data_IF_907738120800
#
_entry.id   IF_907738120800
#
_cell.length_a   1.000
_cell.length_b   1.000
_cell.length_c   1.000
_cell.angle_alpha   90.00
_cell.angle_beta   90.00
_cell.angle_gamma   90.00
#
_symmetry.space_group_name_H-M   'P 1'
#
loop_
_entity.id
_entity.type
_entity.pdbx_description
1 polymer ?
#
# COMPACT_ATOMS: atom_id res chain seq x y z
N UNK A 1 -0.57 -13.91 -9.24
CA UNK A 1 -1.68 -13.56 -9.79
C UNK A 1 -1.08 -12.74 -11.18
N UNK A 2 -1.72 -12.72 -12.19
CA UNK A 2 -1.22 -11.80 -13.15
C UNK A 2 -2.21 -12.07 -14.67
N UNK A 3 -2.88 -10.98 -15.00
CA UNK A 3 -4.36 -10.83 -15.84
C UNK A 3 -3.71 -11.23 -17.48
N UNK A 4 -4.00 -12.44 -17.74
CA UNK A 4 -3.81 -12.63 -19.38
C UNK A 4 -4.32 -11.55 -20.19
N UNK A 5 -4.23 -10.59 -21.10
CA UNK A 5 -4.47 -9.66 -21.98
C UNK A 5 -5.60 -8.49 -20.97
N UNK A 6 -4.56 -7.72 -20.79
CA UNK A 6 -5.09 -6.41 -20.70
C UNK A 6 -5.50 -5.59 -22.01
N UNK A 7 -6.66 -5.07 -21.79
CA UNK A 7 -6.63 -4.46 -23.38
C UNK A 7 -6.52 -2.85 -23.03
N UNK A 8 -5.85 -2.27 -23.98
CA UNK A 8 -5.34 -1.44 -24.58
C UNK A 8 -6.03 -0.01 -23.29
N UNK A 9 -7.26 0.05 -23.86
CA UNK A 9 -8.34 0.80 -23.15
C UNK A 9 -8.32 0.68 -21.48
N UNK A 10 -7.67 -0.13 -20.78
CA UNK A 10 -8.06 -0.14 -19.01
C UNK A 10 -6.68 -0.15 -19.11
N UNK A 11 -5.24 -0.09 -19.99
CA UNK A 11 -3.96 0.29 -19.62
C UNK A 11 -4.11 2.29 -19.34
N UNK A 12 -5.06 2.52 -20.55
CA UNK A 12 -4.76 3.70 -20.43
C UNK A 12 -5.74 4.48 -19.12
N UNK A 13 -6.52 3.62 -18.55
CA UNK A 13 -7.49 4.12 -17.59
C UNK A 13 -6.58 4.28 -16.55
N UNK A 14 -5.77 3.19 -16.45
CA UNK A 14 -4.73 2.75 -15.17
C UNK A 14 -3.96 3.65 -15.22
N UNK A 15 -3.08 4.38 -16.19
CA UNK A 15 -1.97 5.21 -16.39
C UNK A 15 -2.56 6.96 -16.07
N UNK A 16 -3.69 7.05 -16.62
CA UNK A 16 -4.53 8.60 -16.60
C UNK A 16 -4.81 8.68 -14.93
N UNK A 17 -5.48 7.25 -13.88
CA UNK A 17 -5.65 7.51 -12.61
C UNK A 17 -4.30 8.13 -12.09
N UNK A 18 -3.13 7.34 -12.36
CA UNK A 18 -2.00 7.25 -11.70
C UNK A 18 -1.50 8.74 -11.68
N UNK A 19 -1.58 9.88 -12.78
CA UNK A 19 -1.44 10.84 -13.23
C UNK A 19 -1.74 11.78 -12.54
N UNK A 20 -3.55 11.77 -11.96
CA UNK A 20 -4.10 12.18 -10.79
C UNK A 20 -3.42 11.73 -9.15
N UNK A 21 -2.82 11.17 -9.29
CA UNK A 21 -2.22 10.69 -7.81
C UNK A 21 -0.55 11.23 -7.87
N UNK A 22 -0.11 11.72 -6.12
CA UNK A 22 0.88 11.72 -5.76
C UNK A 22 1.94 10.59 -5.83
N UNK A 23 2.79 10.05 -6.49
CA UNK A 23 3.33 8.78 -6.59
C UNK A 23 4.97 9.22 -5.33
N UNK A 24 4.60 8.42 -4.34
CA UNK A 24 5.82 8.33 -3.40
C UNK A 24 6.85 7.28 -3.51
N UNK A 25 8.32 7.90 -3.56
CA UNK A 25 9.00 6.75 -3.82
C UNK A 25 9.30 6.21 -2.87
N UNK A 26 9.72 4.73 -3.22
CA UNK A 26 10.16 3.95 -2.07
C UNK A 26 11.50 3.92 -1.54
N UNK A 27 11.81 5.11 -0.61
CA UNK A 27 12.91 5.79 0.05
C UNK A 27 13.44 4.64 0.95
N UNK A 28 14.64 4.47 1.07
CA UNK A 28 15.58 3.50 2.41
C UNK A 28 14.54 3.37 4.13
N UNK A 29 14.29 4.43 4.64
CA UNK A 29 13.45 4.83 5.50
C UNK A 29 12.47 3.69 5.33
N UNK A 30 11.65 4.02 4.45
CA UNK A 30 9.87 3.41 4.14
C UNK A 30 10.86 2.03 3.94
N UNK A 31 11.61 1.10 3.58
CA UNK A 31 12.35 -0.27 3.23
C UNK A 31 12.96 -0.88 4.64
N UNK A 32 13.27 0.17 5.46
CA UNK A 32 14.02 -0.41 6.78
C UNK A 32 12.50 -0.61 7.75
N UNK A 33 11.04 0.48 7.57
CA UNK A 33 10.22 0.34 8.32
C UNK A 33 9.50 -0.80 8.09
N UNK A 34 9.53 -1.06 6.77
CA UNK A 34 8.62 -2.13 6.31
C UNK A 34 9.40 -3.55 6.99
N UNK A 35 10.36 -3.27 6.69
CA UNK A 35 10.82 -4.80 7.11
C UNK A 35 10.84 -5.00 8.71
N UNK A 36 10.74 -4.02 9.76
CA UNK A 36 10.30 -3.97 11.04
C UNK A 36 9.45 -4.60 11.51
N UNK A 37 8.42 -4.06 10.30
CA UNK A 37 7.10 -4.40 10.70
C UNK A 37 6.47 -5.74 10.27
N UNK A 38 7.07 -6.12 9.22
CA UNK A 38 7.38 -8.11 8.81
C UNK A 38 7.99 -8.40 9.61
N UNK A 39 8.93 -7.98 11.01
CA UNK A 39 9.32 -9.16 11.60
C UNK A 39 8.07 -8.98 13.07
N UNK A 40 7.42 -7.93 12.85
CA UNK A 40 7.03 -8.03 14.78
C UNK A 40 5.56 -8.34 14.01
N UNK A 41 4.83 -8.98 12.96
CA UNK A 41 3.51 -9.42 12.62
C UNK A 41 3.79 -10.00 11.21
N UNK A 42 3.23 -11.53 11.10
CA UNK A 42 3.07 -11.98 10.05
C UNK A 42 2.51 -11.20 8.91
N UNK A 43 2.67 -10.58 8.02
CA UNK A 43 1.62 -9.90 6.72
C UNK A 43 2.55 -10.11 5.77
N UNK A 44 2.04 -9.94 4.10
CA UNK A 44 2.79 -9.90 3.27
C UNK A 44 3.99 -8.46 3.19
N UNK A 45 5.27 -8.89 2.22
CA UNK A 45 5.79 -7.65 2.19
C UNK A 45 5.35 -6.66 1.15
N UNK A 46 4.69 -6.68 0.51
CA UNK A 46 4.43 -5.66 -0.13
C UNK A 46 2.98 -5.04 0.70
N UNK A 47 2.63 -5.28 1.73
CA UNK A 47 1.47 -5.02 2.50
C UNK A 47 2.42 -4.08 3.46
N UNK A 48 3.50 -4.75 3.80
CA UNK A 48 4.45 -4.33 5.19
C UNK A 48 5.13 -2.79 4.35
N UNK A 49 5.11 -2.94 3.66
CA UNK A 49 5.49 -1.91 2.38
C UNK A 49 4.35 -0.75 2.48
N UNK A 50 3.24 -0.80 2.10
CA UNK A 50 2.24 -0.23 2.58
C UNK A 50 1.94 0.94 3.83
N UNK A 51 2.22 -0.11 4.52
CA UNK A 51 1.72 0.36 6.34
C UNK A 51 3.11 0.72 6.44
N UNK A 52 4.27 0.84 6.20
CA UNK A 52 5.43 1.72 6.77
C UNK A 52 5.30 3.04 5.56
N UNK A 53 4.69 2.80 4.60
CA UNK A 53 4.85 4.20 3.76
C UNK A 53 4.01 5.33 4.57
N UNK A 54 2.63 4.75 4.80
CA UNK A 54 1.77 5.35 6.19
C UNK A 54 2.04 5.94 6.67
N UNK A 55 2.79 4.98 7.60
CA UNK A 55 3.32 5.44 8.86
C UNK A 55 4.30 6.70 8.63
N UNK A 56 5.22 6.30 7.83
CA UNK A 56 6.77 7.06 7.81
C UNK A 56 6.42 8.52 7.08
N UNK A 57 5.39 8.74 6.35
CA UNK A 57 4.36 9.95 5.48
C UNK A 57 3.17 10.65 6.61
N UNK A 58 2.92 9.58 7.82
CA UNK A 58 1.92 10.27 8.77
C UNK A 58 0.08 10.08 7.90
N UNK A 59 0.39 9.51 6.70
CA UNK A 59 -0.94 9.49 6.06
C UNK A 59 -1.87 8.06 6.84
N UNK A 60 -3.17 8.38 6.29
CA UNK A 60 -4.13 7.52 6.79
C UNK A 60 -4.14 6.25 5.60
N UNK A 61 -3.90 5.11 6.03
CA UNK A 61 -4.05 4.04 5.12
C UNK A 61 -5.74 3.74 4.95
N UNK A 62 -6.15 3.72 3.59
CA UNK A 62 -7.68 3.76 2.97
C UNK A 62 -7.65 2.43 2.36
N UNK A 63 -8.20 1.36 2.17
CA UNK A 63 -8.22 -0.02 2.50
C UNK A 63 -9.23 -1.00 2.43
N UNK A 64 -9.75 -1.81 2.33
CA UNK A 64 -10.79 -2.70 2.05
C UNK A 64 -9.92 -3.77 3.00
N UNK A 65 -8.85 -4.17 3.00
CA UNK A 65 -8.33 -5.56 3.59
C UNK A 65 -8.05 -4.92 5.31
N UNK A 66 -8.52 -5.98 6.13
CA UNK A 66 -8.76 -5.91 7.45
C UNK A 66 -7.49 -6.73 7.95
N UNK A 67 -6.73 -7.41 6.79
CA UNK A 67 -5.60 -7.31 7.65
C UNK A 67 -5.06 -6.43 8.20
N UNK A 68 -4.61 -5.33 8.40
CA UNK A 68 -3.88 -3.98 8.35
C UNK A 68 -4.19 -3.49 9.74
N UNK A 69 -5.85 -4.25 10.26
CA UNK A 69 -5.86 -3.89 11.89
C UNK A 69 -5.20 -4.47 12.87
N UNK A 70 -3.97 -5.22 12.43
CA UNK A 70 -2.91 -5.89 13.73
C UNK A 70 -1.92 -5.15 13.67
N UNK A 71 -1.70 -3.63 12.78
CA UNK A 71 -0.49 -2.62 12.73
C UNK A 71 -1.05 -2.17 13.97
N UNK A 72 -0.81 -1.92 15.21
CA UNK A 72 -1.04 -0.86 16.21
C UNK A 72 -0.95 0.81 15.73
N UNK A 73 0.24 0.72 15.29
CA UNK A 73 0.64 2.39 14.76
C UNK A 73 0.58 2.66 13.52
N UNK A 74 -0.94 2.32 13.09
CA UNK A 74 -1.30 2.45 11.66
C UNK A 74 -2.05 3.16 11.47
N UNK A 75 -2.64 4.63 10.90
CA UNK A 75 -4.35 5.30 11.04
C UNK A 75 -4.42 4.61 9.85
N UNK A 76 -5.69 4.17 9.97
CA UNK A 76 -6.21 3.46 9.15
C UNK A 76 -8.10 3.33 9.12
N UNK A 77 -8.19 3.39 7.99
CA UNK A 77 -9.79 3.77 7.18
C UNK A 77 -10.25 2.73 6.45
N UNK A 78 -11.09 1.81 7.34
CA UNK A 78 -11.41 0.81 6.50
C UNK A 78 -12.86 0.51 5.41
N UNK A 79 -12.74 0.65 4.10
CA UNK A 79 -13.65 0.62 3.37
C UNK A 79 -14.25 -0.84 3.19
N UNK A 80 -15.71 -0.78 3.68
CA UNK A 80 -16.79 -1.97 3.08
C UNK A 80 -16.87 -1.89 1.66
N UNK A 81 -16.03 -2.66 0.83
CA UNK A 81 -16.36 -2.84 -0.98
C UNK A 81 -17.57 -4.12 -1.50
#
# INVERSE_FOLDING_TARGET
MGIKDLADAEIKIRETAIEYCSVLPLTNKIKQSAIYIKRKIKIPMPDAIFAATAIESGFTLVTADRGFKRIKDLSLLLIDV
#
